data_IF_157211446769
#
_entry.id   IF_157211446769
#
_cell.length_a   1.000
_cell.length_b   1.000
_cell.length_c   1.000
_cell.angle_alpha   90.00
_cell.angle_beta   90.00
_cell.angle_gamma   90.00
#
_symmetry.space_group_name_H-M   'P 1'
#
loop_
_entity.id
_entity.type
_entity.pdbx_description
1 polymer ?
#
# COMPACT_ATOMS: atom_id res chain seq x y z
N UNK A 1 21.06 -17.87 -14.37
CA UNK A 1 19.96 -16.98 -14.97
C UNK A 1 19.24 -17.58 -15.70
N UNK A 2 17.64 -17.67 -15.78
CA UNK A 2 16.47 -18.78 -16.31
C UNK A 2 16.10 -18.13 -16.64
N UNK A 3 15.27 -18.01 -17.67
CA UNK A 3 14.31 -17.54 -18.93
C UNK A 3 12.87 -18.67 -18.07
N UNK A 4 13.28 -19.89 -17.67
CA UNK A 4 11.89 -20.53 -17.17
C UNK A 4 11.64 -20.36 -15.38
N UNK A 5 10.60 -19.62 -15.36
CA UNK A 5 10.24 -19.85 -13.97
C UNK A 5 10.02 -20.71 -13.24
N UNK A 6 9.57 -22.16 -14.25
CA UNK A 6 9.27 -23.69 -13.59
C UNK A 6 10.37 -23.96 -13.23
N UNK A 7 11.66 -23.60 -12.94
CA UNK A 7 12.47 -23.79 -12.30
C UNK A 7 12.99 -23.81 -10.75
N UNK A 8 12.29 -22.56 -10.72
CA UNK A 8 12.28 -21.98 -9.51
C UNK A 8 10.95 -22.68 -8.52
N UNK A 9 10.42 -22.87 -9.23
CA UNK A 9 8.93 -23.50 -8.51
C UNK A 9 9.31 -25.05 -7.95
N UNK A 10 9.85 -25.62 -8.99
CA UNK A 10 10.50 -26.79 -8.75
C UNK A 10 11.39 -27.48 -8.10
N UNK A 11 12.38 -26.23 -7.59
CA UNK A 11 13.39 -26.82 -6.71
C UNK A 11 13.25 -26.49 -5.42
N UNK A 12 13.30 -27.50 -4.89
CA UNK A 12 13.46 -28.12 -3.41
C UNK A 12 13.89 -27.01 -2.83
N UNK A 13 14.70 -26.60 -2.70
CA UNK A 13 16.23 -25.45 -1.98
C UNK A 13 15.94 -24.48 -1.82
N UNK A 14 14.92 -24.05 -2.59
CA UNK A 14 14.50 -22.30 -2.67
C UNK A 14 13.03 -22.62 -1.50
N UNK A 15 12.97 -21.79 -0.55
CA UNK A 15 12.26 -21.61 0.20
C UNK A 15 11.42 -20.34 0.26
N UNK A 16 11.57 -19.57 -0.78
CA UNK A 16 11.27 -18.00 -0.39
C UNK A 16 11.48 -17.15 -2.15
N UNK A 17 10.19 -16.75 -2.79
CA UNK A 17 10.17 -16.46 -3.74
C UNK A 17 9.74 -15.01 -3.64
N UNK A 18 10.74 -14.05 -4.94
CA UNK A 18 10.32 -12.33 -4.59
C UNK A 18 9.91 -12.23 -5.45
N UNK A 19 8.85 -11.82 -6.19
CA UNK A 19 7.73 -11.29 -7.04
C UNK A 19 7.88 -10.07 -7.65
N UNK A 20 8.72 -9.65 -8.52
CA UNK A 20 8.75 -8.25 -8.95
C UNK A 20 8.21 -7.79 -10.31
N UNK A 21 7.62 -8.60 -11.03
CA UNK A 21 7.15 -8.50 -12.27
C UNK A 21 6.27 -7.54 -12.21
N UNK A 22 5.44 -7.36 -13.41
CA UNK A 22 4.77 -6.48 -13.70
C UNK A 22 3.27 -7.28 -13.53
N UNK A 23 2.33 -6.04 -13.11
CA UNK A 23 1.04 -6.36 -12.08
C UNK A 23 0.27 -7.53 -12.46
N UNK A 24 0.01 -7.78 -13.88
CA UNK A 24 -0.21 -8.24 -14.20
C UNK A 24 -0.32 -10.09 -14.18
N UNK A 25 1.08 -10.00 -14.29
CA UNK A 25 1.90 -11.27 -13.94
C UNK A 25 1.88 -11.94 -12.53
N UNK A 26 1.55 -10.65 -11.11
CA UNK A 26 1.27 -11.39 -9.94
C UNK A 26 0.54 -12.26 -9.46
N UNK A 27 -0.41 -12.51 -10.04
CA UNK A 27 -1.55 -13.02 -9.56
C UNK A 27 -0.92 -15.19 -9.85
N UNK A 28 -0.24 -15.18 -10.80
CA UNK A 28 -0.79 -16.29 -11.73
C UNK A 28 1.16 -17.07 -11.14
N UNK A 29 2.24 -16.13 -10.34
CA UNK A 29 3.35 -16.07 -9.77
C UNK A 29 3.01 -16.47 -8.19
N UNK A 30 2.13 -15.34 -7.40
CA UNK A 30 1.75 -15.74 -6.20
C UNK A 30 1.22 -17.70 -6.31
N UNK A 31 0.14 -17.60 -7.16
CA UNK A 31 -1.08 -18.73 -7.33
C UNK A 31 0.59 -20.41 -7.23
N UNK A 32 1.49 -20.27 -8.27
CA UNK A 32 2.69 -20.98 -8.24
C UNK A 32 3.14 -21.09 -7.02
N UNK A 33 3.48 -20.25 -6.41
CA UNK A 33 4.45 -20.11 -5.62
C UNK A 33 3.89 -20.65 -4.23
N UNK A 34 2.63 -20.62 -3.96
CA UNK A 34 1.61 -21.30 -3.01
C UNK A 34 1.12 -22.75 -3.27
N UNK A 35 1.66 -23.17 -4.33
CA UNK A 35 1.11 -24.74 -4.60
C UNK A 35 2.57 -25.46 -5.07
N UNK A 36 3.54 -24.61 -5.12
CA UNK A 36 4.97 -25.22 -4.90
C UNK A 36 5.33 -25.17 -3.29
N UNK A 37 4.61 -24.41 -2.38
CA UNK A 37 4.84 -24.20 -1.04
C UNK A 37 6.14 -23.09 -0.35
N UNK A 38 6.11 -22.12 -1.64
CA UNK A 38 7.42 -21.35 -1.22
C UNK A 38 6.39 -20.40 -0.50
N UNK A 39 7.32 -19.82 0.60
CA UNK A 39 7.16 -18.26 0.97
C UNK A 39 7.33 -16.86 -0.33
N UNK A 40 6.40 -16.08 0.17
CA UNK A 40 6.20 -14.56 -0.82
C UNK A 40 6.67 -13.38 -0.48
N UNK A 41 7.52 -12.82 -1.04
CA UNK A 41 7.35 -11.54 -1.06
C UNK A 41 7.12 -10.69 -2.15
N UNK A 42 5.89 -10.50 -2.38
CA UNK A 42 5.53 -9.77 -3.55
C UNK A 42 5.04 -7.85 -3.92
N UNK A 43 5.27 -7.72 -4.99
CA UNK A 43 5.11 -6.50 -5.59
C UNK A 43 3.83 -6.08 -4.98
N UNK A 44 3.03 -4.62 -4.46
CA UNK A 44 2.15 -4.25 -5.26
C UNK A 44 1.56 -3.78 -6.22
N UNK A 45 0.03 -4.02 -6.69
CA UNK A 45 -1.18 -4.86 -5.73
C UNK A 45 -0.57 -6.93 -6.33
N UNK A 46 -0.95 -7.51 -5.21
CA UNK A 46 -0.67 -8.73 -5.14
C UNK A 46 -1.55 -9.42 -6.57
N UNK A 47 -2.80 -9.32 -6.67
CA UNK A 47 -3.43 -9.05 -7.98
C UNK A 47 -4.33 -8.14 -8.33
N UNK A 48 -5.13 -8.23 -9.47
CA UNK A 48 -5.49 -7.55 -10.51
C UNK A 48 -7.18 -7.15 -10.14
N UNK A 49 -7.67 -8.46 -9.47
CA UNK A 49 -9.27 -9.24 -9.51
C UNK A 49 -9.48 -9.30 -7.69
N UNK A 50 -11.11 -9.03 -7.87
CA UNK A 50 -11.59 -9.38 -6.53
C UNK A 50 -11.45 -11.15 -6.32
N UNK A 51 -11.73 -11.99 -7.06
CA UNK A 51 -12.12 -13.47 -7.20
C UNK A 51 -10.23 -13.27 -7.10
N UNK A 52 -9.56 -13.14 -7.81
CA UNK A 52 -7.89 -13.55 -7.18
C UNK A 52 -7.25 -13.30 -5.91
N UNK A 53 -7.43 -12.10 -5.01
CA UNK A 53 -7.59 -11.97 -3.91
C UNK A 53 -8.65 -12.64 -2.69
N UNK A 54 -9.75 -13.87 -3.63
CA UNK A 54 -10.22 -14.63 -2.40
C UNK A 54 -9.62 -16.18 -2.72
N UNK A 55 -9.44 -16.33 -4.02
CA UNK A 55 -8.40 -17.77 -4.54
C UNK A 55 -6.98 -17.48 -3.57
N UNK A 56 -6.31 -16.80 -3.55
CA UNK A 56 -4.88 -16.55 -2.60
C UNK A 56 -5.28 -16.59 -1.24
N UNK A 57 -5.87 -15.84 -0.30
CA UNK A 57 -6.68 -15.71 1.02
C UNK A 57 -7.28 -17.15 1.08
N UNK A 58 -7.69 -17.89 0.35
CA UNK A 58 -8.11 -19.34 0.97
C UNK A 58 -7.21 -20.04 0.97
N UNK A 59 -6.45 -20.16 0.07
CA UNK A 59 -4.57 -21.02 0.06
C UNK A 59 -3.91 -20.73 1.84
N UNK A 60 -3.94 -19.45 1.73
CA UNK A 60 -3.65 -18.80 2.70
C UNK A 60 -3.52 -19.31 4.10
N UNK A 61 -5.07 -19.21 4.26
CA UNK A 61 -5.47 -19.88 5.34
C UNK A 61 -5.60 -21.22 5.62
N UNK A 62 -5.61 -22.01 4.67
CA UNK A 62 -5.41 -23.20 4.69
C UNK A 62 -3.94 -24.08 4.78
N UNK A 63 -2.98 -23.23 4.48
CA UNK A 63 -1.21 -23.41 4.30
C UNK A 63 -0.69 -22.43 5.17
N UNK A 64 -0.65 -22.60 6.97
CA UNK A 64 -0.61 -21.77 8.01
C UNK A 64 0.93 -22.09 7.99
N UNK A 65 1.50 -22.84 7.72
CA UNK A 65 3.04 -22.89 7.23
C UNK A 65 3.70 -21.33 6.26
N UNK A 66 2.73 -21.22 5.01
CA UNK A 66 3.45 -20.83 4.40
C UNK A 66 3.30 -19.16 4.85
N UNK A 67 4.09 -17.95 4.61
CA UNK A 67 4.41 -16.69 4.79
C UNK A 67 4.35 -15.88 3.73
N UNK A 68 3.37 -15.19 3.17
CA UNK A 68 3.50 -13.82 2.46
C UNK A 68 3.65 -12.88 2.86
N UNK A 69 4.38 -11.63 2.21
CA UNK A 69 3.85 -10.06 2.44
C UNK A 69 4.22 -9.05 1.03
N UNK A 70 3.38 -8.48 0.77
CA UNK A 70 3.14 -7.56 0.18
C UNK A 70 4.00 -5.79 0.41
N UNK A 71 4.60 -5.26 -0.73
CA UNK A 71 5.98 -4.43 -0.60
C UNK A 71 5.06 -2.74 0.19
N UNK A 72 4.35 -3.00 0.89
CA UNK A 72 3.99 -1.84 1.56
C UNK A 72 4.57 -0.94 2.35
N UNK A 73 5.40 -0.22 1.79
CA UNK A 73 6.78 0.41 2.69
C UNK A 73 6.30 1.68 3.62
N UNK A 74 4.83 2.45 3.21
CA UNK A 74 4.87 3.65 4.08
C UNK A 74 4.77 3.55 5.52
N UNK A 75 4.22 2.55 6.06
CA UNK A 75 3.91 2.33 7.35
C UNK A 75 5.13 1.62 8.05
N UNK A 76 6.37 1.06 7.29
CA UNK A 76 8.10 1.20 7.80
C UNK A 76 8.60 2.41 8.17
N UNK A 77 8.11 3.58 7.63
CA UNK A 77 9.09 4.61 7.44
C UNK A 77 8.99 5.20 8.86
N UNK A 78 10.15 5.70 9.12
CA UNK A 78 10.02 6.59 10.18
C UNK A 78 9.49 7.71 11.12
N UNK A 79 8.75 8.57 10.29
CA UNK A 79 8.09 9.76 9.66
C UNK A 79 6.47 9.21 10.48
N UNK A 80 6.28 8.41 9.64
CA UNK A 80 4.59 7.74 10.25
C UNK A 80 4.37 6.80 11.03
N UNK A 81 5.68 6.35 11.64
CA UNK A 81 6.01 5.53 12.72
C UNK A 81 5.67 6.79 13.82
N UNK A 82 6.34 7.46 13.85
CA UNK A 82 6.36 8.80 14.97
C UNK A 82 4.59 9.47 14.65
N UNK A 83 4.28 9.61 13.20
CA UNK A 83 3.12 10.18 13.69
C UNK A 83 1.92 9.46 14.55
N UNK A 84 2.04 7.87 14.15
CA UNK A 84 0.89 6.78 14.99
C UNK A 84 1.10 6.59 16.84
N UNK A 85 2.69 7.29 16.53
CA UNK A 85 3.20 7.17 18.17
C UNK A 85 2.79 8.49 19.34
N UNK A 86 2.26 9.61 18.22
CA UNK A 86 1.85 10.44 19.56
C UNK A 86 1.23 11.03 19.02
N UNK A 87 -0.15 10.57 17.55
CA UNK A 87 -1.39 11.17 17.87
C UNK A 87 -2.30 10.14 18.79
N UNK A 88 -3.12 10.61 19.75
CA UNK A 88 -4.16 10.01 20.06
C UNK A 88 -5.23 9.14 18.92
N UNK A 89 -5.22 8.37 18.95
CA UNK A 89 -6.10 7.24 17.98
C UNK A 89 -7.64 8.31 18.21
N UNK A 90 -7.71 7.61 19.22
CA UNK A 90 -9.53 8.28 19.50
C UNK A 90 -10.18 9.40 19.76
N UNK A 91 -9.20 10.29 19.59
CA UNK A 91 -9.55 11.76 19.38
C UNK A 91 -9.30 11.96 17.76
N UNK A 92 -9.35 11.35 16.51
CA UNK A 92 -9.12 11.83 15.54
C UNK A 92 -10.49 11.46 14.89
N UNK A 93 -11.18 12.95 14.32
CA UNK A 93 -11.81 13.05 13.68
C UNK A 93 -11.83 13.14 11.82
N UNK A 94 -10.91 13.33 11.76
CA UNK A 94 -10.17 13.45 10.24
C UNK A 94 -8.70 13.02 9.46
N UNK A 95 -8.81 12.98 8.22
CA UNK A 95 -7.26 12.65 7.75
C UNK A 95 -7.74 13.07 6.27
N UNK A 96 -6.94 14.10 5.87
CA UNK A 96 -6.67 14.13 4.63
C UNK A 96 -5.28 13.48 4.07
N UNK A 97 -4.62 12.39 3.22
CA UNK A 97 -3.65 11.76 2.58
C UNK A 97 -4.08 11.75 0.93
N UNK A 98 -2.86 11.80 0.51
CA UNK A 98 -2.41 12.09 -0.94
C UNK A 98 -1.32 11.71 -1.27
N UNK A 99 -1.60 10.32 -2.31
CA UNK A 99 -0.63 10.49 -3.35
C UNK A 99 -0.08 10.66 -4.66
N UNK A 100 0.53 11.71 -4.55
CA UNK A 100 1.00 12.69 -5.51
C UNK A 100 2.47 12.07 -6.42
N UNK A 101 1.92 11.29 -7.62
CA UNK A 101 2.24 10.61 -8.46
C UNK A 101 3.61 11.30 -9.04
N UNK A 102 3.89 12.46 -9.56
CA UNK A 102 5.14 13.25 -9.91
C UNK A 102 5.78 12.40 -11.38
N UNK A 103 5.43 11.50 -11.22
CA UNK A 103 6.17 10.60 -12.98
C UNK A 103 4.94 10.03 -13.55
N UNK A 104 4.26 11.46 -14.30
CA UNK A 104 2.95 10.75 -15.43
C UNK A 104 3.61 9.72 -16.30
N UNK A 105 4.86 10.57 -16.82
CA UNK A 105 5.59 9.35 -18.26
C UNK A 105 5.60 7.98 -17.85
N UNK A 106 5.76 7.49 -16.56
CA UNK A 106 5.60 6.34 -16.31
C UNK A 106 4.09 5.60 -16.27
N UNK A 107 2.94 5.92 -15.97
CA UNK A 107 1.28 5.77 -16.57
C UNK A 107 1.46 5.24 -18.05
N UNK A 108 2.56 5.86 -19.30
CA UNK A 108 1.99 6.16 -20.65
C UNK A 108 3.94 4.82 -20.90
N UNK A 109 4.25 4.10 -20.33
CA UNK A 109 5.02 3.04 -20.45
C UNK A 109 4.33 1.77 -20.50
N UNK A 110 4.90 0.69 -19.65
CA UNK A 110 4.16 -0.53 -19.57
C UNK A 110 2.79 -0.70 -18.93
N UNK A 111 2.72 0.35 -17.98
CA UNK A 111 1.25 0.57 -17.35
C UNK A 111 -0.02 0.75 -17.94
N UNK A 112 0.35 1.46 -19.31
CA UNK A 112 -0.64 1.49 -20.61
C UNK A 112 -0.74 0.38 -20.68
N UNK A 113 -0.22 -0.53 -20.89
CA UNK A 113 -0.28 -2.14 -21.36
C UNK A 113 -1.14 -2.97 -20.59
N UNK A 114 -1.24 -2.90 -19.34
CA UNK A 114 -1.85 -3.54 -18.20
C UNK A 114 -3.51 -3.22 -18.35
N UNK A 115 -4.33 -4.29 -18.77
CA UNK A 115 -5.07 -4.03 -18.81
C UNK A 115 -6.24 -3.72 -18.25
N UNK A 116 -6.19 -4.76 -16.69
CA UNK A 116 -6.59 -4.15 -15.74
C UNK A 116 -6.15 -3.28 -14.85
N UNK A 117 -4.94 -2.55 -15.07
CA UNK A 117 -4.32 -1.42 -14.28
C UNK A 117 -5.39 -0.35 -13.45
N UNK A 118 -4.95 0.14 -12.52
CA UNK A 118 -5.49 1.07 -11.87
C UNK A 118 -4.91 1.91 -10.90
N UNK A 119 -4.84 3.12 -10.88
CA UNK A 119 -4.49 3.98 -10.07
C UNK A 119 -4.60 3.70 -8.57
N UNK A 120 -5.86 3.73 -8.37
CA UNK A 120 -5.52 3.32 -6.86
C UNK A 120 -5.14 1.77 -6.60
N UNK A 121 -4.66 0.69 -7.23
CA UNK A 121 -4.28 -0.64 -7.22
C UNK A 121 -2.39 -0.03 -7.41
N UNK A 122 -2.06 0.88 -7.93
CA UNK A 122 -1.08 1.31 -8.63
C UNK A 122 -0.61 2.21 -7.81
N UNK A 123 -0.99 3.16 -7.27
CA UNK A 123 -0.44 4.05 -6.16
C UNK A 123 -1.24 4.53 -5.20
N UNK A 124 -2.48 4.46 -4.75
CA UNK A 124 -3.55 4.85 -3.97
C UNK A 124 -3.25 3.88 -2.88
N UNK A 125 -3.25 2.49 -2.87
CA UNK A 125 -3.01 1.24 -1.92
C UNK A 125 -1.72 1.63 -1.18
N UNK A 126 -1.20 2.22 -1.60
CA UNK A 126 0.14 3.17 -0.33
C UNK A 126 -0.51 3.89 1.16
N UNK A 127 -1.23 4.62 0.50
CA UNK A 127 -1.93 5.66 1.49
C UNK A 127 -3.32 5.02 2.18
N UNK A 128 -4.18 4.14 1.51
CA UNK A 128 -4.87 3.50 2.18
C UNK A 128 -4.57 2.40 3.12
N UNK A 129 -3.21 1.55 2.77
CA UNK A 129 -2.54 0.82 3.74
C UNK A 129 -1.53 1.85 4.89
N UNK A 130 -1.52 2.74 4.59
CA UNK A 130 -0.98 4.19 5.54
C UNK A 130 -2.02 4.50 6.85
N UNK A 131 -3.27 5.04 6.27
CA UNK A 131 -4.27 5.42 7.04
C UNK A 131 -5.04 3.85 7.90
N UNK A 132 -5.51 3.09 7.09
CA UNK A 132 -5.64 1.59 7.71
C UNK A 132 -4.84 1.48 8.94
N UNK A 133 -4.09 1.21 8.48
CA UNK A 133 -2.58 0.77 9.74
C UNK A 133 -1.94 1.65 10.86
N UNK A 134 -2.39 3.43 10.49
CA UNK A 134 -2.62 4.66 11.73
C UNK A 134 -3.93 3.96 12.69
N UNK A 135 -5.22 4.00 12.27
CA UNK A 135 -6.20 3.73 12.86
C UNK A 135 -6.46 2.34 13.33
N UNK A 136 -5.61 1.13 12.86
CA UNK A 136 -6.28 0.10 12.96
C UNK A 136 -7.38 -0.42 12.61
N UNK A 137 -7.95 -0.15 12.23
CA UNK A 137 -9.31 -0.25 11.42
C UNK A 137 -9.50 -0.41 10.00
N UNK A 138 -10.12 -1.17 9.39
CA UNK A 138 -10.77 -0.79 7.98
C UNK A 138 -12.02 -0.01 7.87
N UNK A 139 -12.24 0.57 6.72
CA UNK A 139 -13.53 1.38 6.40
C UNK A 139 -14.50 0.62 6.66
N UNK A 140 -15.99 1.29 6.80
CA UNK A 140 -17.10 0.46 6.76
C UNK A 140 -17.72 0.84 5.51
N UNK A 141 -17.25 2.25 4.83
CA UNK A 141 -18.12 2.09 3.48
C UNK A 141 -16.77 3.18 3.06
N UNK A 142 -16.78 3.24 1.79
CA UNK A 142 -15.79 4.05 0.63
C UNK A 142 -16.67 4.69 -0.92
N UNK A 143 -16.73 5.77 -0.58
CA UNK A 143 -16.82 6.15 -2.02
C UNK A 143 -15.73 6.85 -3.32
N UNK A 144 -16.32 6.78 -4.23
CA UNK A 144 -14.82 7.45 -5.28
C UNK A 144 -15.31 8.14 -6.45
N UNK A 145 -14.85 8.86 -6.27
CA UNK A 145 -14.73 9.90 -7.86
C UNK A 145 -13.38 10.12 -8.56
N UNK A 146 -13.46 9.74 -9.87
CA UNK A 146 -12.42 9.57 -10.41
C UNK A 146 -12.50 10.17 -11.68
N UNK A 147 -11.37 10.80 -12.81
CA UNK A 147 -10.98 11.08 -13.78
C UNK A 147 -9.72 11.11 -14.90
N UNK A 148 -10.34 11.66 -15.74
CA UNK A 148 -9.50 10.33 -16.69
C UNK A 148 -8.72 11.95 -17.71
N UNK A 149 -9.48 13.23 -17.66
CA UNK A 149 -9.27 14.46 -18.59
C UNK A 149 -7.95 14.60 -18.87
N UNK A 150 -6.29 14.42 -18.05
CA UNK A 150 -5.24 14.90 -18.46
C UNK A 150 -5.02 13.48 -19.14
N UNK A 151 -5.75 11.70 -19.13
CA UNK A 151 -4.65 11.26 -19.94
C UNK A 151 -5.65 10.56 -21.22
N UNK A 152 -6.91 11.10 -21.27
CA UNK A 152 -8.20 10.90 -22.27
C UNK A 152 -7.30 10.50 -23.61
N UNK A 153 -6.65 11.72 -24.88
CA UNK A 153 -5.58 11.57 -25.52
C UNK A 153 -4.27 11.07 -25.18
N UNK A 154 -4.44 10.11 -24.19
CA UNK A 154 -3.11 9.80 -24.15
C UNK A 154 -2.68 8.20 -24.09
N UNK A 155 -1.77 7.22 -24.34
CA UNK A 155 -1.62 6.19 -24.49
C UNK A 155 -2.52 5.66 -23.13
N UNK A 156 -2.20 6.17 -21.94
CA UNK A 156 -2.90 5.46 -20.77
C UNK A 156 -4.11 6.23 -20.55
N UNK A 157 -4.87 5.68 -21.30
CA UNK A 157 -6.44 5.79 -21.54
C UNK A 157 -7.42 5.54 -20.29
N UNK A 158 -6.91 5.14 -18.82
CA UNK A 158 -7.27 5.54 -18.06
C UNK A 158 -7.70 6.37 -17.30
N UNK A 159 -8.38 6.13 -15.56
CA UNK A 159 -8.37 7.39 -14.89
C UNK A 159 -6.90 7.52 -14.20
N UNK A 160 -6.68 8.96 -14.19
CA UNK A 160 -5.44 9.83 -13.82
C UNK A 160 -5.45 10.56 -12.39
N UNK A 161 -6.79 10.29 -11.83
CA UNK A 161 -7.10 10.90 -10.73
C UNK A 161 -8.53 10.42 -10.29
N UNK A 162 -7.55 9.70 -8.55
CA UNK A 162 -9.19 9.19 -7.82
C UNK A 162 -9.36 9.79 -6.70
N UNK A 163 -10.21 10.16 -6.15
CA UNK A 163 -10.71 10.42 -4.90
C UNK A 163 -11.67 9.77 -4.46
N UNK A 164 -11.42 9.05 -2.71
CA UNK A 164 -11.97 8.30 -2.62
C UNK A 164 -12.46 8.82 -1.15
N UNK A 165 -13.44 8.89 -0.34
CA UNK A 165 -14.35 9.07 0.82
C UNK A 165 -14.46 7.96 1.55
N UNK A 166 -14.06 7.49 3.10
CA UNK A 166 -14.20 6.48 3.39
C UNK A 166 -14.27 7.00 4.76
N UNK A 167 -15.42 6.08 5.25
CA UNK A 167 -15.89 6.38 6.63
C UNK A 167 -15.87 5.31 7.45
N UNK A 168 -14.99 5.94 8.61
CA UNK A 168 -14.02 4.61 9.78
C UNK A 168 -14.80 4.32 10.99
N UNK A 169 -14.83 3.51 12.13
CA UNK A 169 -15.43 3.15 12.75
C UNK A 169 -15.20 4.20 14.09
N UNK A 170 -16.43 4.31 14.58
CA UNK A 170 -16.08 6.08 15.72
C UNK A 170 -16.21 7.04 14.96
N UNK A 171 -17.02 7.24 13.88
CA UNK A 171 -17.08 8.59 13.09
C UNK A 171 -15.88 9.19 12.33
N UNK A 172 -14.98 8.32 12.41
CA UNK A 172 -13.90 8.75 11.42
C UNK A 172 -14.37 8.97 9.71
N UNK A 173 -13.68 10.41 9.35
CA UNK A 173 -13.70 10.52 8.30
C UNK A 173 -12.48 10.32 7.12
N UNK A 174 -12.31 10.54 6.43
CA UNK A 174 -10.73 10.44 5.80
C UNK A 174 -11.01 10.04 4.33
N UNK A 175 -10.02 11.85 3.64
CA UNK A 175 -10.33 11.70 2.32
C UNK A 175 -8.74 11.33 1.89
N UNK A 176 -8.68 10.45 0.74
CA UNK A 176 -7.16 9.83 0.26
C UNK A 176 -7.80 10.43 -1.48
N UNK A 177 -6.56 11.29 -1.70
CA UNK A 177 -6.22 11.08 -3.13
C UNK A 177 -5.10 9.97 -3.98
N UNK A 178 -5.36 9.47 -5.26
CA UNK A 178 -4.27 9.20 -5.72
C UNK A 178 -4.16 9.87 -7.14
N UNK A 179 -3.22 10.79 -6.95
CA UNK A 179 -3.02 11.58 -8.48
C UNK A 179 -1.62 11.54 -9.42
N UNK A 180 -2.00 10.57 -10.51
CA UNK A 180 -1.16 10.06 -11.42
C UNK A 180 -0.63 11.53 -12.22
N UNK A 181 -1.24 11.97 -12.57
CA UNK A 181 -0.85 13.40 -13.76
C UNK A 181 -0.70 14.68 -12.98
N UNK A 182 -0.25 14.61 -11.58
CA UNK A 182 0.02 16.00 -11.23
C UNK A 182 1.22 16.69 -11.69
N UNK A 183 1.64 17.70 -11.69
CA UNK A 183 2.78 18.21 -12.36
C UNK A 183 3.23 18.76 -10.66
N UNK A 184 4.34 17.69 -10.53
CA UNK A 184 4.71 17.98 -9.05
C UNK A 184 5.70 16.82 -8.53
N UNK A 185 6.63 16.63 -7.94
CA UNK A 185 7.61 15.88 -7.58
C UNK A 185 6.87 14.71 -6.67
N UNK A 186 7.17 13.31 -6.98
CA UNK A 186 6.44 12.12 -6.67
C UNK A 186 6.72 12.94 -4.64
N UNK A 187 5.60 12.25 -4.23
CA UNK A 187 5.24 13.31 -2.92
C UNK A 187 3.61 12.31 -2.11
N UNK A 188 3.81 11.81 -0.72
CA UNK A 188 2.91 11.26 -0.03
C UNK A 188 2.09 12.72 0.73
N UNK A 189 1.40 13.53 0.62
CA UNK A 189 0.92 14.18 2.00
C UNK A 189 0.37 13.82 2.83
N UNK A 190 0.01 14.18 4.36
CA UNK A 190 -0.65 13.85 5.40
C UNK A 190 -0.93 14.11 5.78
N UNK A 191 -2.15 15.18 6.14
CA UNK A 191 -2.80 16.04 8.03
C UNK A 191 -3.64 14.80 8.40
N UNK A 192 -3.47 14.97 9.93
CA UNK A 192 -3.98 13.81 10.66
C UNK A 192 -4.92 14.91 11.61
N UNK A 193 -5.88 14.98 11.46
CA UNK A 193 -7.05 16.01 12.68
C UNK A 193 -7.45 14.98 13.96
N UNK A 194 -6.91 15.56 14.92
CA UNK A 194 -7.53 15.23 16.56
C UNK A 194 -8.14 16.14 17.25
N UNK A 195 -9.09 16.06 18.10
CA UNK A 195 -9.73 17.05 18.74
C UNK A 195 -8.42 17.81 19.62
N UNK A 196 -7.10 17.78 19.64
CA UNK A 196 -6.25 18.75 20.70
C UNK A 196 -4.71 18.57 20.21
N UNK A 197 -4.79 17.64 18.49
CA UNK A 197 -3.45 18.03 18.08
C UNK A 197 -3.84 17.98 16.48
N UNK A 198 -2.87 18.51 15.55
CA UNK A 198 -3.28 17.93 14.01
C UNK A 198 -1.88 18.41 14.04
N UNK A 199 -1.63 16.78 12.88
CA UNK A 199 -0.32 16.53 12.23
C UNK A 199 -0.33 16.89 11.14
N UNK A 200 0.72 17.60 10.70
CA UNK A 200 0.76 17.50 9.34
C UNK A 200 1.69 17.01 8.17
N UNK A 201 2.18 16.45 7.61
CA UNK A 201 3.16 16.05 6.73
C UNK A 201 2.74 16.78 5.17
N UNK A 202 3.50 17.60 4.81
CA UNK A 202 3.56 18.33 3.11
C UNK A 202 5.16 18.49 2.51
N UNK A 203 5.46 18.99 1.88
CA UNK A 203 6.75 19.74 0.74
C UNK A 203 7.21 20.64 1.70
N UNK A 204 6.72 21.36 2.34
CA UNK A 204 7.55 22.66 3.83
C UNK A 204 7.84 21.92 4.77
N UNK A 205 7.73 20.40 5.08
CA UNK A 205 8.15 19.64 6.66
C UNK A 205 7.13 18.91 7.35
N UNK A 206 7.52 18.46 8.15
CA UNK A 206 6.95 17.48 9.05
C UNK A 206 5.95 18.62 10.07
N UNK A 207 5.03 18.56 10.76
CA UNK A 207 4.35 19.49 11.95
C UNK A 207 3.35 18.72 12.75
N UNK A 208 3.80 18.86 14.47
CA UNK A 208 2.54 18.97 15.05
C UNK A 208 2.09 20.15 15.80
N UNK A 209 0.86 20.56 15.53
CA UNK A 209 0.04 21.96 16.00
C UNK A 209 -0.81 21.43 17.16
N UNK A 210 -0.40 21.64 18.56
CA UNK A 210 -1.19 21.30 19.95
C UNK A 210 -1.26 22.37 20.50
N UNK A 211 -2.50 23.04 21.04
CA UNK A 211 -2.95 24.32 21.88
C UNK A 211 -2.01 25.20 21.37
N UNK A 212 -2.13 25.67 20.29
CA UNK A 212 -1.52 26.92 19.52
C UNK A 212 0.14 26.69 19.35
N UNK A 213 0.69 25.46 19.80
CA UNK A 213 2.12 25.65 19.52
C UNK A 213 2.65 24.70 18.51
N UNK A 214 3.52 25.37 17.81
CA UNK A 214 3.87 24.45 16.43
C UNK A 214 5.39 24.10 16.40
N UNK A 215 5.05 22.80 16.37
CA UNK A 215 7.00 21.65 16.97
C UNK A 215 6.29 21.38 15.69
N UNK A 216 8.04 21.13 15.11
CA UNK A 216 8.25 20.88 13.81
C UNK A 216 8.94 18.99 14.20
N UNK A 217 8.60 17.71 13.46
CA UNK A 217 8.78 17.20 13.42
C UNK A 217 10.32 16.86 12.58
N UNK A 218 11.41 16.45 13.23
CA UNK A 218 12.48 16.00 12.48
C UNK A 218 12.86 14.38 12.49
N UNK A 219 12.16 13.97 11.19
CA UNK A 219 12.39 12.35 10.68
C UNK A 219 12.59 12.48 9.63
N UNK A 220 13.29 11.06 8.52
CA UNK A 220 13.99 11.45 7.60
C UNK A 220 12.19 10.99 6.87
N UNK A 221 11.94 11.92 5.34
CA UNK A 221 11.12 11.41 4.55
C UNK A 221 11.56 11.78 2.73
N UNK A 222 11.97 11.27 1.84
CA UNK A 222 11.71 9.57 1.96
C UNK A 222 12.78 9.30 2.69
N UNK A 223 12.25 7.96 3.42
CA UNK A 223 13.36 7.24 3.65
C UNK A 223 14.18 5.56 3.03
N UNK A 224 15.06 6.04 2.25
CA UNK A 224 15.51 4.93 1.41
C UNK A 224 15.77 3.71 2.12
N UNK A 225 15.59 3.43 3.57
CA UNK A 225 15.87 2.43 4.05
C UNK A 225 14.61 1.63 4.15
N UNK A 226 13.06 1.73 4.04
CA UNK A 226 12.05 1.08 3.96
C UNK A 226 12.08 -0.04 3.62
N UNK A 227 12.30 -0.77 2.19
CA UNK A 227 12.55 -1.28 1.96
C UNK A 227 13.11 -2.64 2.20
N UNK A 228 14.55 -2.20 2.83
CA UNK A 228 15.20 -2.93 3.24
C UNK A 228 14.50 -3.86 4.74
N UNK A 229 13.78 -2.75 5.97
CA UNK A 229 13.43 -2.73 6.75
C UNK A 229 12.18 -3.69 7.09
N UNK A 230 11.21 -3.59 5.52
CA UNK A 230 10.20 -4.69 5.82
C UNK A 230 10.75 -6.16 5.03
N UNK A 231 11.60 -5.68 3.93
CA UNK A 231 12.54 -7.04 3.35
C UNK A 231 13.20 -7.85 4.45
N UNK A 232 14.03 -7.32 5.29
CA UNK A 232 14.07 -7.94 6.77
C UNK A 232 13.70 -8.71 7.65
N UNK A 233 12.73 -7.84 8.26
CA UNK A 233 11.40 -7.90 9.16
C UNK A 233 10.65 -9.38 8.78
N UNK A 234 10.33 -9.55 6.98
CA UNK A 234 9.55 -10.70 6.55
C UNK A 234 10.76 -11.78 6.97
N UNK A 235 12.07 -11.86 6.41
CA UNK A 235 12.99 -12.66 6.78
C UNK A 235 13.50 -13.28 7.99
N UNK A 236 13.39 -12.63 9.26
CA UNK A 236 13.46 -12.71 10.31
C UNK A 236 12.43 -13.36 10.85
N UNK A 237 11.00 -13.45 10.58
CA UNK A 237 9.96 -13.89 11.13
C UNK A 237 10.05 -14.99 10.18
N UNK A 238 10.52 -15.40 9.30
CA UNK A 238 10.79 -16.96 8.49
C UNK A 238 11.41 -17.46 9.43
N UNK A 239 12.90 -17.00 9.72
CA UNK A 239 13.56 -17.90 10.52
C UNK A 239 13.40 -17.91 12.58
N UNK A 240 12.73 -16.83 12.53
CA UNK A 240 12.24 -16.53 14.08
C UNK A 240 10.49 -16.11 14.44
N UNK A 241 9.57 -17.23 14.49
CA UNK A 241 7.99 -17.00 14.35
C UNK A 241 7.86 -16.22 15.80
N UNK A 242 8.23 -15.82 16.62
CA UNK A 242 8.47 -14.79 17.81
C UNK A 242 8.47 -13.58 17.27
N UNK A 243 9.27 -13.58 16.08
CA UNK A 243 8.86 -11.83 15.45
C UNK A 243 8.01 -11.97 14.56
N UNK A 244 7.00 -10.52 14.93
CA UNK A 244 5.87 -10.57 14.22
C UNK A 244 6.35 -9.91 12.67
N UNK A 245 5.40 -10.04 11.98
CA UNK A 245 5.47 -9.85 10.74
C UNK A 245 4.83 -8.20 10.81
N UNK A 246 5.74 -7.58 10.03
CA UNK A 246 4.92 -5.83 10.30
C UNK A 246 3.39 -5.54 9.34
N UNK A 247 3.21 -6.78 8.29
CA UNK A 247 1.95 -6.83 7.50
C UNK A 247 1.47 -8.07 7.61
N UNK A 248 0.02 -8.43 8.83
CA UNK A 248 -0.46 -9.67 8.40
C UNK A 248 -1.13 -9.93 7.38
N UNK A 249 -1.37 -11.66 6.80
CA UNK A 249 -2.31 -11.52 5.84
C UNK A 249 -3.50 -10.96 5.72
N UNK A 250 -4.30 -11.33 6.82
CA UNK A 250 -5.75 -10.35 7.07
C UNK A 250 -5.42 -8.89 6.59
N UNK A 251 -4.59 -8.32 7.36
CA UNK A 251 -4.41 -6.86 7.02
C UNK A 251 -4.02 -6.63 5.45
N UNK A 252 -3.55 -7.55 4.52
CA UNK A 252 -3.34 -7.18 3.17
C UNK A 252 -4.50 -7.59 2.68
N UNK A 253 -5.27 -8.78 3.42
CA UNK A 253 -6.62 -8.97 2.31
C UNK A 253 -7.48 -7.83 2.61
N UNK A 254 -7.92 -7.39 3.88
CA UNK A 254 -8.42 -6.25 4.36
C UNK A 254 -8.11 -4.99 3.08
N UNK A 255 -7.04 -4.62 3.15
CA UNK A 255 -6.77 -3.32 2.23
C UNK A 255 -6.83 -3.49 0.81
N UNK A 256 -6.35 -5.23 0.41
CA UNK A 256 -6.85 -5.22 -1.15
C UNK A 256 -8.35 -5.08 -1.01
N UNK A 257 -9.17 -5.58 -0.53
CA UNK A 257 -10.92 -5.66 -0.35
C UNK A 257 -11.17 -4.28 -0.25
N UNK A 258 -10.52 -3.33 0.32
CA UNK A 258 -11.29 -1.28 0.46
C UNK A 258 -10.57 -1.10 -0.80
N UNK A 259 -9.62 -1.54 -1.18
CA UNK A 259 -8.92 -1.13 -3.02
C UNK A 259 -9.82 -1.85 -4.38
N UNK A 260 -10.36 -2.48 -3.95
CA UNK A 260 -11.54 -3.30 -4.99
C UNK A 260 -12.82 -2.78 -4.98
N UNK A 261 -13.08 -2.72 -3.42
CA UNK A 261 -14.41 -1.61 -3.18
C UNK A 261 -14.28 -0.42 -3.87
N UNK A 262 -12.96 0.22 -3.69
CA UNK A 262 -13.19 1.85 -4.25
C UNK A 262 -12.86 1.69 -5.83
N UNK A 263 -12.68 0.65 -6.57
CA UNK A 263 -12.89 0.47 -8.32
C UNK A 263 -14.34 0.53 -8.49
#
# INVERSE_FOLDING_TARGET
>A
ITKNENIIFKDASINLVSIASYDDFHYSQVMKSLKANKNIIVEKPMCLKSNQLTEIYKILKKKKNIQMTSNLVLRVNSLFKEFKKIIDIKNIFYIEADYIWGRKKKLFEWRSKVKDYSLILGAGIHIVDLVMWILGSKPISVTTFTNKKVTTKSKFKKNSLAVMLLEFPSNILVKITANGAAAHNHFHEMKIFSKNETLVHSNLGSYSFKREKLKKIYKSYPDKQNRKKLIQNFIDNLTNPKIKNFISHQEQFDLMSVCFAAE
#
